data_IF_649345164966
#
_entry.id   IF_649345164966
#
_cell.length_a   1.000
_cell.length_b   1.000
_cell.length_c   1.000
_cell.angle_alpha   90.00
_cell.angle_beta   90.00
_cell.angle_gamma   90.00
#
_symmetry.space_group_name_H-M   'P 1'
#
loop_
_entity.id
_entity.type
_entity.pdbx_description
1 polymer ?
#
# COMPACT_ATOMS: atom_id res chain seq x y z
N UNK A 1 22.76 5.14 -34.74
CA UNK A 1 21.39 4.61 -34.08
C UNK A 1 21.27 4.13 -32.69
N UNK A 2 21.22 5.36 -31.51
CA UNK A 2 20.70 5.02 -30.07
C UNK A 2 19.29 5.02 -30.19
N UNK A 3 18.63 4.02 -30.29
CA UNK A 3 17.58 4.01 -30.14
C UNK A 3 17.25 3.83 -28.28
N UNK A 4 16.21 4.98 -28.46
CA UNK A 4 15.15 4.93 -27.21
C UNK A 4 15.18 3.72 -26.50
N UNK A 5 15.91 3.18 -25.40
CA UNK A 5 15.14 2.26 -24.20
C UNK A 5 14.73 3.43 -23.55
N UNK A 6 13.44 3.55 -23.47
CA UNK A 6 12.71 4.02 -22.57
C UNK A 6 12.54 2.62 -21.55
N UNK A 7 13.00 2.51 -20.76
CA UNK A 7 12.66 1.47 -19.87
C UNK A 7 11.64 1.39 -19.72
N UNK A 8 11.50 -0.49 -19.92
CA UNK A 8 9.88 -1.39 -19.74
C UNK A 8 9.85 -1.15 -18.32
N UNK A 9 8.27 -0.94 -18.24
CA UNK A 9 8.00 -1.38 -16.75
C UNK A 9 8.21 -2.63 -16.08
N UNK A 10 8.20 -2.85 -15.37
CA UNK A 10 9.11 -4.56 -15.07
C UNK A 10 7.71 -5.44 -15.09
N UNK A 11 7.94 -6.72 -15.36
CA UNK A 11 6.52 -7.78 -15.10
C UNK A 11 6.90 -8.81 -14.57
N UNK A 12 5.83 -9.67 -14.28
CA UNK A 12 6.69 -11.29 -13.21
C UNK A 12 7.24 -11.67 -13.50
N UNK A 13 7.96 -11.87 -14.87
CA UNK A 13 8.68 -12.29 -15.77
C UNK A 13 9.81 -12.16 -15.09
N UNK A 14 10.28 -10.97 -14.43
CA UNK A 14 11.36 -10.29 -14.24
C UNK A 14 11.81 -10.69 -12.50
N UNK A 15 11.06 -11.22 -11.99
CA UNK A 15 11.43 -11.87 -10.76
C UNK A 15 11.99 -13.78 -11.08
N UNK A 16 12.87 -13.88 -10.93
CA UNK A 16 13.62 -15.10 -10.68
C UNK A 16 13.47 -16.03 -9.51
N UNK A 17 11.94 -16.90 -9.88
CA UNK A 17 11.48 -17.62 -8.55
C UNK A 17 11.92 -18.96 -8.43
N UNK A 18 13.08 -19.18 -9.24
CA UNK A 18 13.74 -20.25 -9.19
C UNK A 18 14.64 -20.20 -8.29
N UNK A 19 15.08 -18.89 -7.58
CA UNK A 19 16.28 -18.51 -6.36
C UNK A 19 15.32 -18.56 -5.30
N UNK A 20 13.96 -18.49 -4.79
CA UNK A 20 13.53 -18.86 -3.54
C UNK A 20 13.85 -19.70 -2.84
N UNK A 21 14.76 -18.85 -1.42
CA UNK A 21 15.34 -19.97 -0.55
C UNK A 21 14.26 -20.49 0.51
N UNK A 22 13.37 -21.71 0.02
CA UNK A 22 12.30 -22.42 0.46
C UNK A 22 12.06 -23.18 2.15
N UNK A 23 13.44 -23.27 2.18
CA UNK A 23 13.60 -23.39 2.89
C UNK A 23 13.86 -22.53 4.74
N UNK A 24 14.57 -21.51 4.15
CA UNK A 24 14.46 -20.11 4.72
C UNK A 24 12.65 -19.53 4.75
N UNK A 25 11.88 -19.36 4.12
CA UNK A 25 10.65 -18.75 4.06
C UNK A 25 9.72 -19.37 4.93
N UNK A 26 9.91 -20.95 4.16
CA UNK A 26 8.41 -21.70 4.71
C UNK A 26 8.47 -22.01 6.10
N UNK A 27 9.06 -21.91 7.07
CA UNK A 27 9.18 -22.07 8.39
C UNK A 27 8.21 -20.75 9.07
N UNK A 28 8.93 -19.42 8.61
CA UNK A 28 8.37 -18.30 9.15
C UNK A 28 7.28 -17.98 8.73
N UNK A 29 5.91 -18.62 10.10
CA UNK A 29 4.74 -17.83 9.88
C UNK A 29 4.46 -16.43 9.76
N UNK A 30 4.90 -15.82 10.36
CA UNK A 30 4.52 -14.45 10.22
C UNK A 30 5.17 -13.78 8.93
N UNK A 31 5.82 -14.31 8.18
CA UNK A 31 6.52 -13.96 6.91
C UNK A 31 5.06 -14.69 5.73
N UNK A 32 4.36 -15.71 6.20
CA UNK A 32 3.33 -15.95 5.58
C UNK A 32 2.53 -14.94 5.81
N UNK A 33 2.10 -14.46 6.75
CA UNK A 33 0.38 -13.58 7.04
C UNK A 33 0.87 -12.19 6.51
N UNK A 34 2.25 -12.02 6.64
CA UNK A 34 2.69 -10.63 6.25
C UNK A 34 2.55 -10.93 4.32
N UNK A 35 2.93 -11.65 3.77
CA UNK A 35 3.15 -11.88 2.09
C UNK A 35 1.23 -12.13 1.79
N UNK A 36 1.13 -13.06 2.51
CA UNK A 36 -0.45 -13.22 2.26
C UNK A 36 -1.56 -12.44 2.17
N UNK A 37 -1.39 -11.71 3.69
CA UNK A 37 -2.46 -10.48 3.40
C UNK A 37 -2.15 -9.55 2.49
N UNK A 38 -1.14 -9.38 2.25
CA UNK A 38 -0.50 -7.96 1.60
C UNK A 38 -0.70 -8.54 -0.22
N UNK A 39 -0.97 -9.92 -0.33
CA UNK A 39 -1.59 -10.56 -1.83
C UNK A 39 -2.82 -10.07 -1.63
N UNK A 40 -3.89 -10.32 -0.58
CA UNK A 40 -5.32 -10.24 -0.92
C UNK A 40 -5.72 -8.31 -1.37
N UNK A 41 -4.76 -7.61 -0.46
CA UNK A 41 -5.03 -5.79 -0.49
C UNK A 41 -4.69 -5.95 -1.70
N UNK A 42 -3.36 -5.75 -2.39
CA UNK A 42 -3.61 -5.60 -3.63
C UNK A 42 -3.92 -6.31 -4.91
N UNK A 43 -4.53 -7.78 -4.68
CA UNK A 43 -5.38 -8.00 -5.75
C UNK A 43 -6.64 -7.36 -5.65
N UNK A 44 -7.23 -6.48 -4.48
CA UNK A 44 -8.63 -6.03 -4.60
C UNK A 44 -8.62 -4.59 -4.83
N UNK A 45 -7.23 -3.89 -5.29
CA UNK A 45 -7.02 -2.64 -6.46
C UNK A 45 -7.94 -1.89 -7.06
N UNK A 46 -8.56 -3.15 -7.92
CA UNK A 46 -9.65 -3.00 -8.39
C UNK A 46 -10.54 -2.36 -8.34
N UNK A 47 -11.55 -2.97 -7.37
CA UNK A 47 -12.32 -2.58 -6.51
C UNK A 47 -12.63 -0.51 -6.51
N UNK A 48 -11.34 -0.40 -6.00
CA UNK A 48 -11.59 1.00 -5.46
C UNK A 48 -10.56 1.99 -7.87
N UNK A 49 -9.76 1.07 -8.11
CA UNK A 49 -10.10 1.70 -9.26
C UNK A 49 -11.11 2.58 -10.32
N UNK A 50 -12.06 1.34 -10.30
CA UNK A 50 -12.52 2.22 -11.14
C UNK A 50 -13.96 3.42 -10.52
N UNK A 51 -13.98 3.72 -9.39
CA UNK A 51 -14.42 4.60 -8.41
C UNK A 51 -13.70 5.56 -8.40
N UNK A 52 -12.39 5.57 -8.53
CA UNK A 52 -11.16 6.65 -8.61
C UNK A 52 -11.22 7.25 -9.96
N UNK A 53 -11.53 6.65 -11.22
CA UNK A 53 -11.66 7.20 -12.42
C UNK A 53 -13.33 7.46 -12.95
N UNK A 54 -14.15 7.46 -12.47
CA UNK A 54 -15.36 7.53 -12.47
C UNK A 54 -15.63 9.06 -12.03
N UNK A 55 -14.98 9.29 -10.49
CA UNK A 55 -14.23 10.56 -9.87
C UNK A 55 -13.78 11.82 -10.42
N UNK A 56 -12.85 11.63 -11.44
CA UNK A 56 -11.88 12.17 -12.02
C UNK A 56 -12.61 12.39 -13.49
N UNK A 57 -13.76 11.60 -13.92
CA UNK A 57 -14.11 12.23 -15.52
C UNK A 57 -14.59 13.43 -15.65
N UNK A 58 -13.61 13.74 -16.77
CA UNK A 58 -13.41 15.03 -17.53
C UNK A 58 -12.60 15.83 -17.29
N UNK A 59 -11.38 14.64 -16.47
CA UNK A 59 -9.89 15.35 -16.81
C UNK A 59 -9.19 13.98 -17.34
N UNK A 60 -9.34 13.88 -19.10
CA UNK A 60 -8.76 13.23 -19.61
C UNK A 60 -7.14 12.77 -19.13
N UNK A 61 -6.70 13.79 -19.13
CA UNK A 61 -4.91 12.93 -18.53
C UNK A 61 -4.70 12.35 -17.29
N UNK A 62 -5.76 12.63 -16.31
CA UNK A 62 -5.64 12.01 -15.28
C UNK A 62 -6.55 10.43 -15.66
N UNK A 63 -7.69 10.51 -15.86
CA UNK A 63 -8.31 9.12 -16.69
C UNK A 63 -7.58 8.33 -17.22
N UNK A 64 -6.87 8.71 -18.31
CA UNK A 64 -6.07 8.19 -19.14
C UNK A 64 -4.75 7.53 -18.28
N UNK A 65 -4.49 8.52 -17.63
CA UNK A 65 -3.20 7.83 -16.86
C UNK A 65 -3.75 6.85 -15.90
N UNK A 66 -4.75 6.98 -14.99
CA UNK A 66 -4.97 6.20 -13.76
C UNK A 66 -5.66 4.58 -14.62
N UNK A 67 -5.90 4.88 -16.17
CA UNK A 67 -6.96 3.47 -16.33
C UNK A 67 -5.74 2.87 -17.12
N UNK A 68 -4.66 2.93 -17.86
CA UNK A 68 -3.57 2.88 -18.64
C UNK A 68 -2.81 2.88 -18.20
N UNK A 69 -2.00 3.18 -16.82
CA UNK A 69 -1.06 2.73 -16.29
C UNK A 69 -1.46 2.55 -15.00
N UNK A 70 -2.00 3.53 -13.89
CA UNK A 70 -1.77 2.82 -12.66
C UNK A 70 -2.52 1.70 -12.32
N UNK A 71 -3.61 1.37 -13.02
CA UNK A 71 -4.12 0.01 -12.42
C UNK A 71 -3.86 -1.09 -12.85
N UNK A 72 -2.92 -0.70 -14.56
CA UNK A 72 -2.54 -2.16 -15.02
C UNK A 72 -1.13 -2.11 -13.90
N UNK A 73 -0.29 -1.60 -13.18
CA UNK A 73 0.78 -1.34 -12.35
C UNK A 73 0.05 -1.88 -10.95
N UNK A 74 -0.82 -1.30 -10.16
CA UNK A 74 -1.53 -2.31 -9.42
C UNK A 74 -2.34 -3.39 -9.41
N UNK A 75 -2.61 -4.01 -10.26
CA UNK A 75 -3.03 -5.51 -10.70
C UNK A 75 -1.91 -6.01 -10.87
N UNK A 76 -0.78 -5.57 -10.90
CA UNK A 76 0.58 -6.25 -11.79
C UNK A 76 1.20 -6.81 -10.08
N UNK A 77 1.13 -5.76 -8.97
CA UNK A 77 1.52 -5.99 -7.75
C UNK A 77 0.50 -7.15 -7.14
N UNK A 78 -0.81 -7.43 -7.07
CA UNK A 78 -1.51 -8.41 -6.67
C UNK A 78 -1.38 -9.60 -7.41
N UNK A 79 -1.11 -9.72 -8.70
CA UNK A 79 -0.16 -10.97 -9.40
C UNK A 79 0.59 -11.55 -9.40
N UNK A 80 1.79 -10.39 -8.68
CA UNK A 80 3.37 -10.83 -8.38
C UNK A 80 3.34 -11.69 -7.12
N UNK A 81 2.66 -10.94 -5.92
CA UNK A 81 2.09 -11.29 -4.68
C UNK A 81 2.03 -12.60 -4.80
N UNK A 82 0.75 -12.59 -5.27
CA UNK A 82 0.17 -14.17 -5.49
C UNK A 82 0.50 -14.97 -5.97
N UNK A 83 0.96 -15.05 -7.08
CA UNK A 83 2.54 -15.85 -7.28
C UNK A 83 3.30 -16.17 -6.72
N UNK A 84 3.76 -15.75 -5.85
CA UNK A 84 4.74 -15.79 -4.63
C UNK A 84 4.18 -16.59 -3.87
N UNK A 85 2.98 -16.08 -3.54
CA UNK A 85 2.74 -17.02 -2.10
C UNK A 85 2.30 -18.35 -2.78
N UNK A 86 1.69 -18.95 -3.90
CA UNK A 86 1.50 -19.87 -4.32
C UNK A 86 2.56 -21.05 -4.48
N UNK A 87 3.66 -20.20 -4.98
CA UNK A 87 4.98 -20.64 -5.52
C UNK A 87 5.65 -21.42 -3.67
N UNK A 88 5.59 -20.16 -2.67
CA UNK A 88 6.49 -20.84 -1.14
C UNK A 88 5.20 -21.78 -0.60
N UNK A 89 3.79 -21.85 -0.82
CA UNK A 89 2.70 -22.07 0.42
C UNK A 89 1.74 -22.64 -0.89
N UNK A 90 1.93 -23.75 -1.45
CA UNK A 90 1.66 -24.05 -2.40
C UNK A 90 -0.11 -25.08 -2.22
N UNK A 91 -0.08 -25.27 -0.43
CA UNK A 91 -0.77 -26.22 0.15
C UNK A 91 -1.90 -24.99 0.54
N UNK A 92 -1.54 -23.75 0.38
CA UNK A 92 -2.62 -23.20 0.97
C UNK A 92 -3.50 -22.60 -0.29
N UNK A 93 -4.88 -22.88 -0.04
CA UNK A 93 -5.73 -22.13 -0.56
C UNK A 93 -5.93 -21.18 -0.91
N UNK A 94 -5.57 -19.79 -1.78
CA UNK A 94 -5.39 -18.82 -1.92
C UNK A 94 -6.65 -18.49 -2.59
N UNK A 95 -7.01 -19.27 -3.33
CA UNK A 95 -8.50 -18.65 -4.76
C UNK A 95 -9.84 -18.43 -3.31
N UNK A 96 -10.08 -19.32 -2.58
CA UNK A 96 -11.03 -19.46 -1.89
C UNK A 96 -10.99 -18.53 -0.90
N UNK A 97 -9.89 -18.20 -0.11
CA UNK A 97 -9.80 -16.99 1.40
C UNK A 97 -9.75 -16.10 0.71
N UNK A 98 -9.02 -15.62 -0.28
CA UNK A 98 -9.71 -14.38 -1.39
C UNK A 98 -10.92 -14.08 -1.96
N UNK A 99 -11.41 -14.61 -2.34
CA UNK A 99 -13.01 -15.07 -2.52
C UNK A 99 -13.87 -14.39 -1.13
N UNK A 100 -13.28 -15.12 -0.49
CA UNK A 100 -14.24 -15.01 1.08
C UNK A 100 -13.67 -13.36 1.77
N UNK A 101 -12.73 -12.93 1.54
CA UNK A 101 -12.04 -11.98 1.65
C UNK A 101 -12.33 -10.78 0.78
N UNK A 102 -12.40 -10.80 -0.23
CA UNK A 102 -12.82 -9.87 -1.02
C UNK A 102 -14.44 -10.01 -0.96
N UNK A 103 -15.19 -10.63 -0.41
CA UNK A 103 -17.11 -10.33 -0.11
C UNK A 103 -17.09 -9.17 1.01
N UNK A 104 -16.25 -9.29 1.67
CA UNK A 104 -15.55 -8.68 2.71
C UNK A 104 -15.31 -7.41 2.53
N UNK A 105 -14.77 -7.42 2.55
CA UNK A 105 -13.41 -5.86 1.59
C UNK A 105 -14.15 -5.06 0.82
N UNK A 106 -14.83 -5.62 -0.14
CA UNK A 106 -15.73 -4.58 -0.86
C UNK A 106 -16.84 -4.02 -0.32
N UNK A 107 -16.96 -4.05 0.76
CA UNK A 107 -18.06 -3.35 1.77
C UNK A 107 -17.51 -2.50 1.95
N UNK A 108 -16.15 -2.16 2.43
CA UNK A 108 -15.20 -1.42 2.34
C UNK A 108 -14.80 -0.13 1.60
N UNK A 109 -15.13 -1.07 0.38
CA UNK A 109 -14.33 0.49 -0.99
C UNK A 109 -15.64 0.81 -1.42
N UNK A 110 -16.09 1.54 -0.72
CA UNK A 110 -17.27 2.56 -1.14
C UNK A 110 -16.77 4.09 -1.49
N UNK A 111 -17.54 4.26 -2.92
CA UNK A 111 -17.44 5.79 -3.27
C UNK A 111 -17.84 7.06 -2.48
N UNK A 112 -18.59 6.89 -1.17
CA UNK A 112 -18.87 7.61 -0.20
C UNK A 112 -17.57 7.97 0.66
N UNK A 113 -16.04 7.07 0.52
CA UNK A 113 -15.34 7.12 1.33
C UNK A 113 -13.90 8.04 0.10
N UNK A 114 -14.79 8.82 -0.60
CA UNK A 114 -13.81 9.56 -1.92
C UNK A 114 -14.03 10.86 -0.76
N UNK A 115 -12.92 11.37 -1.11
CA UNK A 115 -12.66 12.93 -0.50
C UNK A 115 -13.64 14.13 -1.07
N UNK A 116 -14.08 15.23 -0.95
CA UNK A 116 -15.33 15.52 -1.46
C UNK A 116 -15.08 16.15 -2.49
N UNK A 117 -13.44 16.46 -2.74
CA UNK A 117 -13.05 17.19 -3.87
C UNK A 117 -11.87 16.66 -4.46
N UNK A 118 -11.36 17.35 -5.76
CA UNK A 118 -10.26 16.38 -6.48
C UNK A 118 -8.95 16.55 -6.22
N UNK A 119 -8.99 18.14 -5.46
CA UNK A 119 -7.36 18.18 -4.93
C UNK A 119 -7.45 17.68 -3.79
N UNK A 120 -8.21 17.60 -2.68
CA UNK A 120 -8.51 16.45 -1.65
C UNK A 120 -8.36 15.01 -1.86
N UNK A 121 -8.97 14.49 -3.03
CA UNK A 121 -8.71 12.97 -3.39
C UNK A 121 -7.44 12.67 -3.94
N UNK A 122 -6.71 13.40 -4.46
CA UNK A 122 -5.37 13.52 -4.62
C UNK A 122 -4.60 13.32 -3.48
N UNK A 123 -4.53 14.33 -2.55
CA UNK A 123 -3.97 14.48 -1.16
C UNK A 123 -4.30 13.21 -0.78
N UNK A 124 -5.61 12.30 -0.58
CA UNK A 124 -5.82 11.36 0.27
C UNK A 124 -4.85 9.94 -0.53
N UNK A 125 -4.99 10.11 -1.97
CA UNK A 125 -3.87 9.00 -2.90
C UNK A 125 -2.18 9.14 -2.46
N UNK A 126 -1.75 10.59 -2.43
CA UNK A 126 -0.38 10.87 -2.13
C UNK A 126 -0.15 10.04 -0.51
N UNK A 127 -1.10 10.01 0.90
CA UNK A 127 -0.91 9.48 1.79
C UNK A 127 -1.21 7.90 1.74
N UNK A 128 -1.84 7.20 0.98
CA UNK A 128 -2.10 5.96 0.58
C UNK A 128 -0.79 5.28 -0.32
N UNK A 129 -0.22 6.29 -0.91
CA UNK A 129 1.46 5.23 -1.83
C UNK A 129 2.13 5.86 -0.92
N UNK A 130 2.49 6.96 0.17
CA UNK A 130 3.12 7.21 0.87
C UNK A 130 3.09 5.63 2.15
N UNK A 131 1.55 5.45 2.73
CA UNK A 131 1.82 4.34 3.20
C UNK A 131 2.19 3.20 2.68
N UNK A 132 1.84 2.40 1.66
CA UNK A 132 2.21 1.59 0.84
C UNK A 132 3.70 1.36 0.30
N UNK A 133 4.18 2.14 -0.05
CA UNK A 133 5.40 2.32 -0.27
C UNK A 133 6.59 2.09 0.76
N UNK A 134 6.25 2.93 2.19
CA UNK A 134 6.77 2.61 3.51
C UNK A 134 6.68 1.03 4.05
N UNK A 135 5.15 0.39 3.81
CA UNK A 135 5.12 -0.71 4.52
C UNK A 135 6.39 -1.76 2.97
N UNK A 136 6.40 -1.71 1.82
CA UNK A 136 7.11 -2.64 1.28
C UNK A 136 8.16 -2.51 1.04
N UNK A 137 8.97 -1.25 1.63
CA UNK A 137 10.51 -0.79 1.72
C UNK A 137 10.93 -1.59 3.55
N UNK A 138 9.76 -1.50 3.75
CA UNK A 138 10.06 -2.24 5.93
C UNK A 138 10.17 -3.61 5.03
N UNK A 139 8.85 -4.02 4.26
CA UNK A 139 8.90 -5.39 4.14
C UNK A 139 10.35 -6.01 3.53
N UNK A 140 10.84 -5.34 2.53
CA UNK A 140 12.09 -5.50 2.13
C UNK A 140 13.61 -5.89 2.53
N UNK A 141 13.57 -4.87 4.09
CA UNK A 141 14.32 -4.92 4.84
C UNK A 141 14.12 -5.74 6.09
N UNK A 142 12.76 -6.36 6.51
CA UNK A 142 12.62 -7.00 7.54
C UNK A 142 13.38 -8.80 6.79
N UNK A 143 13.51 -9.00 5.45
CA UNK A 143 13.80 -10.25 4.88
C UNK A 143 15.40 -10.07 4.17
N UNK A 144 15.69 -11.58 4.06
CA UNK A 144 16.92 -11.90 3.48
C UNK A 144 17.03 -12.93 2.35
N UNK A 145 15.71 -13.05 2.07
CA UNK A 145 15.34 -13.76 0.71
C UNK A 145 14.78 -13.15 -0.51
N UNK A 146 16.03 -12.77 -1.54
CA UNK A 146 16.18 -12.11 -2.68
C UNK A 146 14.91 -12.11 -3.36
N UNK A 147 14.06 -12.62 -3.61
CA UNK A 147 12.89 -12.74 -4.38
C UNK A 147 12.02 -11.66 -3.63
N UNK A 148 11.51 -11.67 -2.68
CA UNK A 148 10.72 -11.27 -1.59
C UNK A 148 11.49 -9.83 -1.92
N UNK A 149 12.89 -9.54 -1.41
CA UNK A 149 12.98 -8.55 -1.28
C UNK A 149 13.68 -7.80 -2.59
N UNK A 150 13.12 -8.40 -4.12
CA UNK A 150 13.36 -7.56 -5.11
C UNK A 150 11.68 -7.29 -5.71
N UNK A 151 10.83 -8.27 -4.85
CA UNK A 151 9.49 -7.99 -5.33
C UNK A 151 8.61 -6.68 -4.78
N UNK A 152 9.28 -7.00 -2.93
CA UNK A 152 8.87 -5.25 -2.43
C UNK A 152 9.65 -4.19 -2.63
N UNK A 153 11.04 -4.35 -3.27
CA UNK A 153 11.63 -3.26 -3.46
C UNK A 153 10.48 -2.56 -5.05
N UNK A 154 10.26 -3.16 -5.69
CA UNK A 154 9.69 -2.83 -7.14
C UNK A 154 8.30 -2.17 -6.38
N UNK A 155 7.72 -3.26 -5.99
CA UNK A 155 6.24 -2.53 -5.42
C UNK A 155 6.10 -0.98 -4.94
N UNK A 156 7.37 -1.02 -3.98
CA UNK A 156 7.74 0.58 -3.20
C UNK A 156 8.36 1.38 -4.49
N UNK A 157 8.82 0.91 -5.28
CA UNK A 157 9.69 2.26 -6.14
C UNK A 157 8.12 2.36 -7.31
N UNK A 158 7.09 1.57 -7.69
CA UNK A 158 6.59 1.78 -8.27
C UNK A 158 5.44 3.02 -7.51
N UNK A 159 4.91 2.76 -6.18
CA UNK A 159 4.16 3.63 -5.47
C UNK A 159 4.93 5.05 -5.08
N UNK A 160 6.14 5.04 -5.54
CA UNK A 160 6.64 6.31 -4.99
C UNK A 160 6.65 7.15 -6.42
N UNK A 161 6.38 6.64 -7.41
CA UNK A 161 6.48 6.75 -8.51
C UNK A 161 4.82 7.29 -8.95
N UNK A 162 3.47 6.80 -8.16
CA UNK A 162 2.18 6.53 -8.23
C UNK A 162 2.05 7.78 -7.38
N UNK A 163 3.17 8.35 -6.65
CA UNK A 163 2.77 9.04 -5.34
C UNK A 163 3.32 10.30 -6.12
N UNK A 164 4.38 10.58 -7.25
CA UNK A 164 4.87 11.50 -7.77
C UNK A 164 3.70 12.30 -8.90
N UNK A 165 3.28 11.09 -9.65
CA UNK A 165 1.64 11.58 -10.34
C UNK A 165 0.25 12.00 -9.86
N UNK A 166 0.29 11.62 -8.52
CA UNK A 166 -0.57 11.72 -7.72
C UNK A 166 -0.89 13.32 -7.04
N UNK A 167 0.61 13.65 -6.59
CA UNK A 167 0.95 14.49 -6.07
C UNK A 167 1.34 15.89 -7.18
N UNK A 168 1.52 16.03 -8.44
CA UNK A 168 1.59 16.60 -9.64
C UNK A 168 0.09 17.16 -10.01
N UNK A 169 -1.00 16.17 -10.24
CA UNK A 169 -2.49 16.31 -10.05
C UNK A 169 -2.84 17.15 -9.32
N UNK A 170 -2.62 16.21 -7.75
CA UNK A 170 -2.76 17.55 -6.11
C UNK A 170 -2.42 19.06 -6.53
N UNK A 171 -1.37 19.56 -7.38
CA UNK A 171 -0.91 20.79 -6.96
C UNK A 171 -1.64 21.42 -8.17
N UNK A 172 -1.98 20.93 -9.41
CA UNK A 172 -3.08 21.25 -10.21
C UNK A 172 -4.23 21.36 -9.46
N UNK A 173 -4.95 20.65 -8.88
CA UNK A 173 -6.65 20.95 -8.53
C UNK A 173 -6.11 21.90 -7.75
N UNK A 174 -5.25 21.89 -6.53
CA UNK A 174 -4.89 23.21 -5.34
C UNK A 174 -5.03 24.07 -5.97
N UNK A 175 -4.83 25.01 -7.38
CA UNK A 175 -4.78 25.81 -7.54
C UNK A 175 -6.10 26.31 -7.88
N UNK A 176 -6.77 25.35 -8.82
CA UNK A 176 -8.29 25.43 -9.04
C UNK A 176 -9.00 26.08 -8.50
N UNK A 177 -9.14 24.47 -7.54
CA UNK A 177 -9.72 24.88 -6.37
C UNK A 177 -9.42 25.92 -5.08
N UNK A 178 -8.45 26.61 -5.00
CA UNK A 178 -8.06 27.23 -4.39
C UNK A 178 -7.91 26.35 -2.69
N UNK A 179 -7.36 25.32 -2.92
CA UNK A 179 -7.52 24.49 -1.42
C UNK A 179 -6.63 24.77 -0.66
N UNK A 180 -7.26 25.56 0.93
CA UNK A 180 -6.30 25.88 1.82
C UNK A 180 -5.23 25.26 2.46
N UNK A 181 -4.53 25.15 3.48
CA UNK A 181 -3.40 23.83 3.84
C UNK A 181 -3.88 23.30 4.91
N UNK A 182 -5.21 23.99 5.65
CA UNK A 182 -5.48 23.72 6.68
C UNK A 182 -6.50 22.01 6.32
N UNK A 183 -7.39 22.51 5.48
CA UNK A 183 -8.31 21.15 5.03
C UNK A 183 -7.30 20.07 4.52
N UNK A 184 -6.28 20.34 3.67
CA UNK A 184 -4.95 19.02 3.70
C UNK A 184 -4.91 18.76 4.33
N UNK A 185 -4.23 19.40 5.48
CA UNK A 185 -3.73 18.88 6.37
C UNK A 185 -4.77 18.06 7.35
N UNK A 186 -6.10 18.30 7.37
CA UNK A 186 -7.20 17.15 7.57
C UNK A 186 -7.46 16.49 6.94
N UNK A 187 -7.14 16.13 5.90
CA UNK A 187 -7.76 15.47 4.85
C UNK A 187 -5.84 14.26 4.57
N UNK A 188 -5.08 14.47 5.45
CA UNK A 188 -4.08 13.66 5.44
C UNK A 188 -3.83 12.83 6.94
N UNK A 189 -4.53 13.85 8.06
CA UNK A 189 -4.64 13.64 9.51
C UNK A 189 -5.85 12.37 8.92
N UNK A 190 -7.15 12.75 8.41
CA UNK A 190 -8.06 11.35 8.54
C UNK A 190 -7.63 10.33 7.77
N UNK A 191 -6.73 10.26 6.64
CA UNK A 191 -6.07 9.42 6.03
C UNK A 191 -5.32 8.69 6.75
N UNK A 192 -4.95 9.20 7.35
CA UNK A 192 -3.94 8.29 7.94
C UNK A 192 -4.26 7.57 8.94
N UNK A 193 -5.17 7.84 9.68
CA UNK A 193 -5.83 7.41 10.55
C UNK A 193 -6.93 6.14 9.91
N UNK A 194 -7.30 6.68 8.87
CA UNK A 194 -8.54 5.62 8.20
C UNK A 194 -7.32 3.93 7.83
N UNK A 195 -6.19 4.66 7.58
CA UNK A 195 -4.94 3.61 7.16
C UNK A 195 -5.21 2.58 8.06
N UNK A 196 -5.33 2.73 9.67
CA UNK A 196 -4.93 1.76 10.48
C UNK A 196 -5.84 0.86 10.50
N UNK A 197 -5.56 -0.47 10.56
CA UNK A 197 -6.24 -1.79 11.17
C UNK A 197 -7.61 -2.29 10.49
N UNK A 198 -8.41 -1.51 9.83
CA UNK A 198 -9.52 -2.41 9.06
C UNK A 198 -9.27 -3.32 7.62
N UNK A 199 -8.34 -3.08 6.77
CA UNK A 199 -8.05 -4.01 5.60
C UNK A 199 -6.80 -4.90 6.11
N UNK A 200 -5.89 -4.77 6.83
CA UNK A 200 -5.13 -5.80 7.49
C UNK A 200 -5.44 -6.55 8.33
N UNK A 201 -6.32 -5.71 9.48
CA UNK A 201 -7.04 -7.07 10.06
C UNK A 201 -8.18 -8.02 9.58
N UNK A 202 -9.10 -7.31 8.17
CA UNK A 202 -9.82 -8.24 7.50
C UNK A 202 -8.95 -9.25 6.66
N UNK A 203 -7.87 -8.75 6.24
CA UNK A 203 -6.89 -10.07 5.30
C UNK A 203 -6.56 -10.96 6.11
N UNK A 204 -6.04 -11.17 7.57
CA UNK A 204 -5.34 -11.49 8.26
C UNK A 204 -6.41 -12.40 8.83
N UNK A 205 -7.78 -12.13 9.01
CA UNK A 205 -8.70 -12.99 9.76
C UNK A 205 -9.38 -14.33 8.33
N UNK A 206 -9.58 -13.61 7.04
CA UNK A 206 -9.58 -14.13 6.41
C UNK A 206 -8.67 -15.43 5.81
N UNK A 207 -7.18 -15.13 6.23
CA UNK A 207 -6.27 -16.08 6.19
C UNK A 207 -6.15 -16.77 6.78
N UNK A 208 -6.28 -16.36 7.61
CA UNK A 208 -6.05 -17.34 9.26
C UNK A 208 -7.51 -18.46 9.23
N UNK A 209 -8.63 -17.93 8.85
CA UNK A 209 -9.70 -19.24 8.37
C UNK A 209 -9.51 -20.04 7.52
N UNK A 210 -8.79 -19.82 6.97
CA UNK A 210 -8.87 -20.70 5.72
C UNK A 210 -7.30 -21.62 6.06
N UNK A 211 -6.39 -21.02 6.38
CA UNK A 211 -4.86 -21.51 6.93
C UNK A 211 -5.30 -22.13 8.16
N UNK A 212 -5.88 -21.90 9.71
CA UNK A 212 -6.22 -22.58 10.70
C UNK A 212 -7.64 -22.52 11.39
N UNK A 213 -8.86 -22.83 10.35
CA UNK A 213 -10.27 -23.08 10.73
C UNK A 213 -10.36 -22.95 12.17
N UNK A 214 -9.91 -24.18 13.24
CA UNK A 214 -10.26 -23.97 14.65
C UNK A 214 -9.23 -22.71 15.35
N UNK A 215 -8.52 -22.57 14.95
CA UNK A 215 -7.88 -20.78 15.63
C UNK A 215 -8.84 -19.77 14.94
N UNK A 216 -9.67 -19.49 14.52
CA UNK A 216 -10.34 -18.19 13.46
C UNK A 216 -10.94 -17.45 14.60
N UNK A 217 -11.84 -18.42 15.88
CA UNK A 217 -12.35 -17.59 16.46
C UNK A 217 -11.77 -17.30 17.46
N UNK A 218 -10.07 -17.30 17.52
CA UNK A 218 -9.83 -17.01 18.64
C UNK A 218 -8.87 -15.73 18.68
N UNK A 219 -10.01 -14.93 19.00
CA UNK A 219 -9.38 -13.39 18.92
C UNK A 219 -8.04 -13.32 19.80
N UNK A 220 -7.32 -13.66 20.17
CA UNK A 220 -6.31 -13.12 21.33
C UNK A 220 -5.39 -14.07 20.00
N UNK A 221 -5.02 -14.65 19.69
CA UNK A 221 -4.83 -15.27 18.34
C UNK A 221 -4.67 -14.57 17.08
N UNK A 222 -5.48 -13.96 16.54
CA UNK A 222 -5.50 -12.93 15.80
C UNK A 222 -4.67 -11.85 15.92
N UNK A 223 -5.10 -11.30 17.03
CA UNK A 223 -4.38 -9.89 17.59
C UNK A 223 -3.06 -10.34 17.83
N UNK A 224 -2.60 -11.48 18.29
CA UNK A 224 -1.16 -11.62 18.71
C UNK A 224 -0.33 -11.63 17.28
N UNK A 225 -1.14 -12.22 16.04
CA UNK A 225 -0.61 -12.60 14.42
C UNK A 225 -0.21 -10.64 14.15
N UNK A 226 -1.81 -10.28 13.94
CA UNK A 226 -1.81 -9.05 13.61
C UNK A 226 0.00 -7.83 14.74
N UNK A 227 -0.16 -8.22 16.00
CA UNK A 227 1.01 -7.68 16.61
C UNK A 227 2.40 -7.81 16.38
N UNK A 228 2.45 -8.99 15.64
CA UNK A 228 3.80 -9.85 15.07
C UNK A 228 4.07 -9.04 13.91
N UNK A 229 3.23 -8.98 13.01
CA UNK A 229 2.95 -8.35 11.47
C UNK A 229 3.45 -7.18 11.88
N UNK A 230 2.88 -6.37 12.65
CA UNK A 230 2.76 -4.72 12.54
C UNK A 230 4.27 -4.78 13.48
N UNK A 231 4.98 -5.26 14.43
CA UNK A 231 6.76 -5.18 15.20
C UNK A 231 7.25 -5.52 13.76
N UNK A 232 7.24 -6.09 12.99
CA UNK A 232 8.18 -6.65 11.80
C UNK A 232 8.08 -5.18 11.19
N UNK A 233 7.09 -5.24 10.23
CA UNK A 233 7.32 -3.74 9.73
C UNK A 233 7.62 -2.37 10.12
N UNK A 234 6.88 -2.18 11.59
CA UNK A 234 7.63 -1.25 12.45
C UNK A 234 9.47 -0.98 12.47
N UNK A 235 9.81 -2.18 13.00
CA UNK A 235 10.95 -2.66 13.78
C UNK A 235 12.02 -1.92 12.12
N UNK A 236 11.17 -1.92 10.73
CA UNK A 236 11.93 -1.95 9.87
C UNK A 236 11.78 -0.68 8.78
N UNK A 237 10.88 0.46 9.38
CA UNK A 237 10.66 1.57 9.09
C UNK A 237 11.52 2.58 8.90
N UNK A 238 11.58 3.51 7.77
CA UNK A 238 11.91 4.76 7.91
C UNK A 238 11.51 6.01 8.16
N UNK A 239 11.00 6.40 9.14
CA UNK A 239 10.07 7.37 9.48
C UNK A 239 10.28 8.57 9.23
N UNK A 240 11.62 8.94 8.79
CA UNK A 240 11.79 10.22 8.37
C UNK A 240 11.39 10.37 6.97
N UNK A 241 11.76 9.36 5.68
CA UNK A 241 11.30 9.49 4.42
C UNK A 241 9.61 9.71 4.44
N UNK A 242 8.97 8.54 5.26
CA UNK A 242 7.68 8.81 5.19
C UNK A 242 7.40 10.16 6.09
N UNK A 243 7.17 10.39 6.91
CA UNK A 243 6.95 11.95 7.28
C UNK A 243 7.18 12.99 5.87
N UNK A 244 8.78 12.61 5.15
CA UNK A 244 8.91 13.87 4.43
C UNK A 244 7.52 13.89 3.48
N UNK A 245 7.14 12.68 2.50
CA UNK A 245 6.38 12.52 2.07
C UNK A 245 4.93 12.58 1.98
N UNK A 246 4.40 12.27 3.44
CA UNK A 246 3.09 13.03 3.66
C UNK A 246 2.83 14.47 4.27
N UNK A 247 4.07 15.06 4.37
CA UNK A 247 4.62 16.70 5.06
C UNK A 247 4.39 17.54 3.46
N UNK A 248 4.46 16.44 2.23
CA UNK A 248 4.81 17.33 1.11
C UNK A 248 3.61 18.30 0.43
N UNK A 249 3.05 17.08 0.39
CA UNK A 249 1.06 18.18 -0.03
C UNK A 249 0.98 19.59 0.72
N UNK A 250 1.34 19.35 2.21
CA UNK A 250 1.14 20.67 2.86
C UNK A 250 1.58 22.14 2.26
N UNK A 251 3.14 21.82 1.42
CA UNK A 251 3.55 22.88 1.17
C UNK A 251 4.19 24.26 1.52
N UNK A 252 4.74 23.42 3.03
CA UNK A 252 5.19 24.52 4.19
C UNK A 252 6.29 25.28 3.91
N UNK A 253 6.86 26.53 4.18
CA UNK A 253 8.15 27.09 3.97
C UNK A 253 8.99 26.36 4.90
N UNK A 254 10.25 26.03 3.97
CA UNK A 254 11.27 25.27 4.63
C UNK A 254 11.76 25.54 6.11
N UNK A 255 11.65 26.59 6.21
CA UNK A 255 11.48 27.45 8.07
C UNK A 255 10.54 26.48 8.72
N UNK A 256 9.23 26.37 8.64
CA UNK A 256 8.07 25.69 9.07
C UNK A 256 8.13 24.27 9.31
N UNK A 257 8.55 23.81 7.62
CA UNK A 257 8.82 22.51 7.82
C UNK A 257 9.79 21.99 9.11
N UNK A 258 10.90 22.47 9.02
CA UNK A 258 11.81 22.41 9.97
C UNK A 258 11.50 22.23 11.48
N UNK A 259 10.90 23.36 11.82
CA UNK A 259 10.12 23.47 13.51
C UNK A 259 9.23 22.50 13.80
N UNK A 260 8.37 22.38 12.66
CA UNK A 260 7.22 20.99 12.70
C UNK A 260 7.39 19.66 12.22
N UNK A 261 8.70 18.81 11.93
CA UNK A 261 9.11 17.98 11.74
C UNK A 261 9.38 17.40 13.24
N UNK A 262 10.01 17.73 13.65
CA UNK A 262 10.46 17.30 15.86
C UNK A 262 9.05 16.85 16.03
N UNK A 263 7.77 17.63 16.16
CA UNK A 263 6.67 17.07 16.87
C UNK A 263 5.73 16.41 15.95
N UNK A 264 6.01 16.28 14.03
CA UNK A 264 4.95 15.34 13.68
C UNK A 264 5.72 14.02 13.86
N UNK A 265 7.38 13.95 13.51
CA UNK A 265 7.85 12.83 13.64
C UNK A 265 7.43 12.41 15.01
N UNK A 266 7.67 12.95 16.45
CA UNK A 266 7.40 12.25 17.81
C UNK A 266 5.50 11.90 17.68
N UNK A 267 4.97 12.57 16.62
CA UNK A 267 3.29 11.93 16.69
C UNK A 267 3.16 10.86 15.98
N UNK A 268 3.99 10.50 14.60
CA UNK A 268 3.86 9.54 13.78
C UNK A 268 4.18 8.56 14.56
N UNK A 269 6.17 8.77 15.15
CA UNK A 269 6.29 7.71 15.92
C UNK A 269 5.55 6.57 17.00
N UNK A 270 4.35 7.59 17.24
CA UNK A 270 3.36 7.32 18.35
C UNK A 270 2.51 6.69 17.48
N UNK A 271 1.86 7.32 16.08
CA UNK A 271 0.76 6.80 15.66
C UNK A 271 1.33 5.55 14.66
N UNK A 272 2.48 5.73 14.22
CA UNK A 272 3.03 4.29 13.14
C UNK A 272 3.91 3.33 14.13
N UNK A 273 3.94 3.75 15.23
CA UNK A 273 4.80 2.30 16.25
C UNK A 273 4.37 2.02 17.11
N UNK A 274 2.67 2.28 17.73
CA UNK A 274 1.79 1.91 18.52
C UNK A 274 1.14 1.15 17.31
#
# INVERSE_FOLDING_TARGET
MASQDAERHWTIEDLDFSRIALDKVRPDENLFYLVTSASFIESGSDLYTHNLVNFFQGDDEVTEWLSQHWELEELQHGRALRAYVRHVWPEFDWDTAYQNFLKEYATYCKVELLAPTRGLEMTARCVVETGTATYYRAMARSTNEPVLQDLATRIATDEVNHYKHFYRYYRRYREQEKLGRLRVMGTIGRRTLELKSEDADCAIRHVVQTRSPDRASDTAYVQQLSADMNSTIRTNLSAGTTLKMLMRPLELPAKVQTVIQYPIRQFMQHVFLR
#
